data_IF_860396733021
#
_entry.id   IF_860396733021
#
_cell.length_a   1.000
_cell.length_b   1.000
_cell.length_c   1.000
_cell.angle_alpha   90.00
_cell.angle_beta   90.00
_cell.angle_gamma   90.00
#
_symmetry.space_group_name_H-M   'P 1'
#
loop_
_entity.id
_entity.type
_entity.pdbx_description
1 polymer ?
#
# COMPACT_ATOMS: atom_id res chain seq x y z
N UNK A 1 -26.76 9.71 -21.11
CA UNK A 1 -25.93 8.59 -21.53
C UNK A 1 -24.89 7.97 -21.04
N UNK A 2 -23.59 8.52 -21.23
CA UNK A 2 -22.53 8.20 -20.32
C UNK A 2 -22.65 7.87 -18.84
N UNK A 3 -23.11 8.28 -17.56
CA UNK A 3 -23.39 8.01 -16.56
C UNK A 3 -24.17 7.12 -16.47
N UNK A 4 -25.58 7.16 -16.97
CA UNK A 4 -25.97 5.58 -17.08
C UNK A 4 -25.76 4.70 -17.37
N UNK A 5 -25.05 4.31 -18.09
CA UNK A 5 -23.85 3.27 -18.60
C UNK A 5 -22.95 2.54 -17.51
N UNK A 6 -22.09 4.23 -16.93
CA UNK A 6 -21.15 3.35 -15.85
C UNK A 6 -22.29 2.78 -14.57
N UNK A 7 -23.56 3.37 -14.34
CA UNK A 7 -24.35 2.94 -13.19
C UNK A 7 -24.34 1.21 -13.87
N UNK A 8 -24.68 1.20 -14.82
CA UNK A 8 -25.05 0.09 -15.26
C UNK A 8 -24.16 -1.14 -15.03
N UNK A 9 -22.95 -0.57 -15.99
CA UNK A 9 -21.71 -1.48 -15.63
C UNK A 9 -20.99 -1.97 -14.31
N UNK A 10 -21.09 -0.86 -13.24
CA UNK A 10 -20.94 -1.04 -12.06
C UNK A 10 -21.78 -2.09 -11.29
N UNK A 11 -23.02 -1.85 -10.97
CA UNK A 11 -24.07 -2.78 -10.73
C UNK A 11 -24.19 -4.14 -11.61
N UNK A 12 -23.42 -4.44 -12.61
CA UNK A 12 -23.66 -5.69 -13.13
C UNK A 12 -22.37 -6.47 -12.72
N UNK A 13 -21.46 -5.67 -12.29
CA UNK A 13 -20.07 -6.01 -11.60
C UNK A 13 -19.92 -6.06 -10.19
N UNK A 14 -20.84 -5.40 -9.64
CA UNK A 14 -20.98 -5.46 -8.47
C UNK A 14 -22.00 -7.09 -7.92
N UNK A 15 -23.05 -7.32 -8.62
CA UNK A 15 -23.50 -8.45 -8.85
C UNK A 15 -23.00 -9.57 -9.12
N UNK A 16 -22.01 -9.61 -10.19
CA UNK A 16 -21.12 -10.33 -10.04
C UNK A 16 -20.29 -11.41 -8.95
N UNK A 17 -19.52 -10.22 -8.58
CA UNK A 17 -18.86 -10.78 -6.83
C UNK A 17 -19.87 -10.80 -5.88
N UNK A 18 -20.81 -10.15 -5.43
CA UNK A 18 -22.07 -10.37 -4.54
C UNK A 18 -22.62 -12.18 -4.70
N UNK A 19 -22.54 -13.09 -6.24
CA UNK A 19 -22.23 -14.15 -6.00
C UNK A 19 -21.57 -15.06 -6.20
N UNK A 20 -20.04 -14.75 -6.22
CA UNK A 20 -19.22 -15.38 -5.58
C UNK A 20 -18.43 -15.20 -7.10
N UNK A 21 -18.43 -14.77 -8.22
CA UNK A 21 -17.94 -14.48 -9.25
C UNK A 21 -16.80 -13.68 -9.18
N UNK A 22 -15.84 -13.98 -10.28
CA UNK A 22 -14.90 -13.23 -10.29
C UNK A 22 -14.69 -12.21 -11.47
N UNK A 23 -14.33 -11.00 -11.30
CA UNK A 23 -13.98 -9.84 -12.31
C UNK A 23 -12.48 -10.32 -12.88
N UNK A 24 -12.58 -9.23 -14.54
CA UNK A 24 -11.45 -9.30 -14.72
C UNK A 24 -10.83 -8.22 -14.88
N UNK A 25 -9.88 -8.14 -14.30
CA UNK A 25 -8.61 -6.98 -13.96
C UNK A 25 -9.51 -5.54 -14.34
N UNK A 26 -9.55 -5.48 -15.86
CA UNK A 26 -10.33 -4.14 -16.21
C UNK A 26 -11.56 -3.90 -15.29
N UNK A 27 -12.11 -4.93 -15.35
CA UNK A 27 -13.98 -4.61 -14.39
C UNK A 27 -13.47 -4.52 -12.98
N UNK A 28 -12.32 -4.94 -12.40
CA UNK A 28 -11.91 -4.30 -10.99
C UNK A 28 -11.86 -2.88 -11.21
N UNK A 29 -10.77 -2.69 -11.96
CA UNK A 29 -10.16 -1.13 -12.28
C UNK A 29 -11.43 0.02 -12.96
N UNK A 30 -12.19 -0.55 -13.26
CA UNK A 30 -13.15 0.46 -14.00
C UNK A 30 -14.25 0.41 -12.24
N UNK A 31 -14.49 -0.49 -11.80
CA UNK A 31 -15.28 -0.40 -10.61
C UNK A 31 -15.21 0.52 -9.81
N UNK A 32 -13.74 0.08 -9.09
CA UNK A 32 -13.39 1.13 -8.47
C UNK A 32 -13.05 2.34 -8.97
N UNK A 33 -12.24 3.22 -10.12
CA UNK A 33 -12.22 4.45 -11.26
C UNK A 33 -13.64 4.76 -10.80
N UNK A 34 -14.59 4.18 -10.69
CA UNK A 34 -16.08 5.34 -11.05
C UNK A 34 -16.73 5.25 -9.52
N UNK A 35 -16.03 4.53 -8.54
CA UNK A 35 -16.10 4.88 -7.14
C UNK A 35 -15.31 6.37 -6.87
N UNK A 36 -13.78 5.98 -6.49
CA UNK A 36 -13.21 7.57 -6.76
C UNK A 36 -13.19 8.72 -7.58
N UNK A 37 -14.42 8.32 -8.73
CA UNK A 37 -15.02 9.61 -9.35
C UNK A 37 -15.93 10.23 -8.77
N UNK A 38 -16.39 9.93 -7.99
CA UNK A 38 -18.05 10.11 -6.99
C UNK A 38 -19.03 9.43 -8.45
N UNK A 39 -18.87 8.82 -9.32
CA UNK A 39 -20.36 8.79 -10.38
C UNK A 39 -21.38 8.20 -9.91
N UNK A 40 -21.61 7.76 -8.31
CA UNK A 40 -22.98 7.74 -7.73
C UNK A 40 -23.95 8.39 -6.77
N UNK A 41 -22.68 9.92 -6.70
CA UNK A 41 -23.68 11.05 -5.94
C UNK A 41 -23.57 10.42 -4.83
N UNK A 42 -24.44 10.56 -4.01
CA UNK A 42 -25.17 10.36 -2.57
C UNK A 42 -25.07 9.16 -2.14
N UNK A 43 -25.00 7.97 -2.97
CA UNK A 43 -25.17 6.57 -3.02
C UNK A 43 -23.10 5.92 -2.82
N UNK A 44 -22.68 6.89 -3.16
CA UNK A 44 -21.26 6.25 -3.52
C UNK A 44 -20.42 5.76 -2.62
N UNK A 45 -20.80 6.08 -1.23
CA UNK A 45 -20.01 5.45 0.05
C UNK A 45 -20.83 4.12 0.38
N UNK A 46 -22.15 3.88 0.05
CA UNK A 46 -22.74 2.37 -0.01
C UNK A 46 -22.06 1.87 -1.13
N UNK A 47 -22.37 2.09 -2.10
CA UNK A 47 -21.41 1.33 -3.43
C UNK A 47 -19.93 1.11 -3.23
N UNK A 48 -19.44 1.77 -2.56
CA UNK A 48 -17.68 1.93 -2.01
C UNK A 48 -17.72 0.61 -0.93
N UNK A 49 -18.44 0.73 0.01
CA UNK A 49 -18.70 -0.30 1.25
C UNK A 49 -19.01 -1.56 0.41
N UNK A 50 -20.58 -1.72 -0.05
CA UNK A 50 -20.85 -3.00 -0.54
C UNK A 50 -19.66 -3.63 -1.45
N UNK A 51 -19.53 -3.08 -2.47
CA UNK A 51 -18.13 -3.45 -3.48
C UNK A 51 -16.98 -4.11 -2.63
N UNK A 52 -16.33 -3.62 -1.91
CA UNK A 52 -15.14 -4.09 -0.79
C UNK A 52 -15.58 -5.15 0.03
N UNK A 53 -16.57 -4.90 0.64
CA UNK A 53 -17.28 -6.17 1.17
C UNK A 53 -17.31 -7.57 0.56
N UNK A 54 -17.97 -7.50 -0.88
CA UNK A 54 -18.31 -8.39 -1.12
C UNK A 54 -17.05 -8.96 -2.11
N UNK A 55 -16.05 -8.52 -2.85
CA UNK A 55 -14.67 -8.78 -3.20
C UNK A 55 -14.04 -9.49 -1.77
N UNK A 56 -13.83 -8.73 -0.34
CA UNK A 56 -13.59 -9.56 0.59
C UNK A 56 -14.10 -10.64 0.95
N UNK A 57 -15.24 -10.70 1.20
CA UNK A 57 -16.11 -11.91 1.58
C UNK A 57 -15.45 -13.34 0.37
N UNK A 58 -15.64 -12.64 -1.15
CA UNK A 58 -15.38 -14.17 -1.91
C UNK A 58 -13.84 -14.40 -1.85
N UNK A 59 -13.26 -13.50 -1.39
CA UNK A 59 -11.72 -13.72 -1.80
C UNK A 59 -11.28 -13.59 -2.80
N UNK A 60 -10.74 -12.15 -2.66
CA UNK A 60 -10.06 -12.05 -4.18
C UNK A 60 -8.92 -12.52 -4.77
N UNK A 61 -9.34 -12.16 -6.57
CA UNK A 61 -7.98 -12.90 -7.08
C UNK A 61 -7.00 -12.04 -7.58
N UNK A 62 -6.12 -12.43 -8.00
CA UNK A 62 -4.61 -11.73 -8.35
C UNK A 62 -5.49 -10.46 -8.62
N UNK A 63 -5.93 -10.71 -10.15
CA UNK A 63 -6.80 -10.19 -11.68
C UNK A 63 -7.34 -9.47 -10.54
N UNK A 64 -8.15 -9.37 -9.63
CA UNK A 64 -9.02 -8.20 -9.02
C UNK A 64 -8.32 -6.94 -8.36
N UNK A 65 -7.47 -7.54 -7.59
CA UNK A 65 -6.36 -6.92 -6.98
C UNK A 65 -5.50 -6.03 -7.66
N UNK A 66 -4.91 -6.67 -8.75
CA UNK A 66 -4.25 -6.12 -9.38
C UNK A 66 -4.88 -5.16 -10.22
N UNK A 67 -6.08 -5.01 -11.03
CA UNK A 67 -7.07 -4.19 -11.51
C UNK A 67 -7.41 -2.79 -10.37
N UNK A 68 -7.56 -3.19 -8.80
CA UNK A 68 -7.55 -2.54 -8.14
C UNK A 68 -6.48 -1.26 -7.43
N UNK A 69 -5.62 -2.06 -7.56
CA UNK A 69 -3.83 -1.19 -7.32
C UNK A 69 -3.49 -0.57 -8.57
N UNK A 70 -4.09 -0.64 -9.81
CA UNK A 70 -4.09 -0.13 -11.17
C UNK A 70 -4.61 1.13 -11.13
N UNK A 71 -5.80 1.19 -10.62
CA UNK A 71 -6.51 2.34 -10.13
C UNK A 71 -5.64 3.40 -9.05
N UNK A 72 -5.28 2.68 -7.88
CA UNK A 72 -4.38 3.04 -7.71
C UNK A 72 -2.83 4.30 -7.63
N UNK A 73 -2.32 3.37 -8.79
CA UNK A 73 -0.96 3.80 -8.99
C UNK A 73 -0.76 4.78 -9.98
N UNK A 74 -1.97 4.28 -11.01
CA UNK A 74 -1.84 4.96 -12.49
C UNK A 74 -3.04 5.91 -12.94
N UNK A 75 -4.03 5.97 -11.95
CA UNK A 75 -5.02 6.83 -11.95
C UNK A 75 -4.98 7.80 -10.43
N UNK A 76 -4.78 7.43 -9.64
CA UNK A 76 -5.05 8.53 -8.19
C UNK A 76 -3.87 9.40 -8.18
N UNK A 77 -2.61 8.45 -7.89
CA UNK A 77 -1.09 8.82 -7.78
C UNK A 77 -0.50 10.13 -8.95
N UNK A 78 -0.52 11.31 -7.54
CA UNK A 78 0.70 12.10 -7.95
C UNK A 78 2.09 11.54 -7.70
N UNK A 79 2.36 11.37 -8.43
CA UNK A 79 4.00 11.04 -8.44
C UNK A 79 5.31 11.82 -7.93
N UNK A 80 5.73 11.42 -7.25
CA UNK A 80 7.20 12.66 -6.51
C UNK A 80 8.03 12.11 -7.60
N UNK A 81 8.59 12.93 -8.72
CA UNK A 81 9.73 12.79 -9.52
C UNK A 81 10.84 12.82 -8.27
N UNK A 82 11.73 12.53 -8.30
CA UNK A 82 13.04 12.55 -7.30
C UNK A 82 14.58 12.50 -7.98
N UNK A 83 15.09 13.75 -8.32
CA UNK A 83 16.05 13.91 -8.98
C UNK A 83 17.59 12.93 -8.10
N UNK A 84 17.27 11.99 -9.02
CA UNK A 84 19.05 11.22 -8.34
C UNK A 84 20.42 11.61 -8.39
N UNK A 85 21.41 11.52 -7.53
CA UNK A 85 23.00 11.96 -7.98
C UNK A 85 23.36 10.70 -7.60
N UNK A 86 22.93 9.50 -7.89
CA UNK A 86 23.15 8.12 -6.96
C UNK A 86 22.88 7.30 -8.28
N UNK A 87 23.88 5.68 -8.48
CA UNK A 87 23.44 4.80 -9.62
C UNK A 87 22.90 4.11 -8.78
N UNK A 88 23.43 4.05 -7.22
CA UNK A 88 22.73 2.75 -6.79
C UNK A 88 21.09 2.58 -6.76
N UNK A 89 20.42 1.09 -6.93
CA UNK A 89 19.34 1.22 -6.42
C UNK A 89 18.62 1.76 -5.49
N UNK A 90 17.61 2.25 -5.56
CA UNK A 90 16.53 2.90 -4.82
C UNK A 90 15.77 1.61 -4.03
N UNK A 91 15.68 1.90 -2.65
CA UNK A 91 14.92 0.81 -2.27
C UNK A 91 14.33 1.30 -1.41
N UNK A 92 12.75 0.77 -1.78
CA UNK A 92 11.49 1.19 -0.68
C UNK A 92 11.62 0.07 0.29
N UNK A 93 11.09 0.26 1.67
CA UNK A 93 11.02 -0.44 2.80
C UNK A 93 9.51 -0.15 3.30
N UNK A 94 8.64 -1.01 3.09
CA UNK A 94 7.03 -1.09 3.84
C UNK A 94 6.89 -1.56 4.21
N UNK A 95 5.52 -1.66 5.44
CA UNK A 95 5.48 -2.45 5.93
C UNK A 95 4.27 -2.32 6.12
N UNK A 96 3.19 -3.32 5.79
CA UNK A 96 1.61 -3.29 5.76
C UNK A 96 1.09 -3.08 6.67
N UNK A 97 1.72 -3.20 7.93
CA UNK A 97 0.80 -2.43 9.49
C UNK A 97 -0.25 -3.91 9.49
N UNK A 98 -1.20 -3.30 10.79
CA UNK A 98 -2.40 -4.61 10.89
C UNK A 98 -1.71 -6.04 11.94
N UNK A 99 -0.23 -6.11 12.52
CA UNK A 99 0.09 -6.63 13.01
C UNK A 99 -0.82 -7.40 14.71
N UNK A 100 -1.09 -8.51 14.48
CA UNK A 100 -1.23 -9.52 15.72
C UNK A 100 -0.35 -9.09 16.92
N UNK A 101 0.64 -9.08 16.66
CA UNK A 101 1.56 -8.34 17.37
C UNK A 101 2.65 -7.07 17.42
N UNK A 102 1.79 -6.31 18.50
CA UNK A 102 2.80 -4.77 18.72
C UNK A 102 3.92 -5.14 18.84
N UNK A 103 4.87 -4.75 17.97
CA UNK A 103 6.43 -4.42 18.14
C UNK A 103 6.65 -3.26 17.94
N UNK A 104 7.91 -2.76 18.38
CA UNK A 104 8.41 -1.46 18.13
C UNK A 104 8.81 -1.56 16.57
N UNK A 105 8.58 -0.08 16.09
CA UNK A 105 8.87 0.38 14.17
C UNK A 105 10.23 -0.29 14.15
N UNK A 106 10.20 -1.61 13.45
CA UNK A 106 11.49 -2.22 13.42
C UNK A 106 12.02 -1.87 11.86
N UNK A 107 11.35 -1.91 10.94
CA UNK A 107 11.34 -0.91 9.44
C UNK A 107 11.75 -0.07 9.47
N UNK A 108 11.45 0.76 10.52
CA UNK A 108 11.94 2.38 10.27
C UNK A 108 13.07 2.09 11.01
N UNK A 109 13.98 1.75 12.06
CA UNK A 109 15.11 1.66 12.42
C UNK A 109 16.08 0.75 11.63
N UNK A 110 15.68 -0.41 10.78
CA UNK A 110 15.98 -1.38 9.77
C UNK A 110 16.74 0.01 8.49
N UNK A 111 15.54 0.74 8.18
CA UNK A 111 15.83 1.88 7.15
C UNK A 111 16.79 2.82 7.51
N UNK A 112 16.97 3.30 8.91
CA UNK A 112 17.84 4.07 8.73
C UNK A 112 19.51 3.83 8.87
N UNK A 113 19.54 2.30 9.45
CA UNK A 113 20.44 1.73 9.52
C UNK A 113 21.14 1.23 8.27
N UNK A 114 19.83 0.79 7.38
CA UNK A 114 20.61 -0.09 6.09
C UNK A 114 20.81 1.32 5.32
N UNK A 115 20.20 2.95 5.85
CA UNK A 115 21.02 4.15 4.69
C UNK A 115 22.50 4.61 5.34
N UNK A 116 22.63 4.26 6.50
CA UNK A 116 23.61 4.54 7.14
C UNK A 116 25.04 3.62 6.57
N UNK A 117 24.92 2.13 6.53
CA UNK A 117 25.61 1.25 5.64
C UNK A 117 26.15 1.27 4.16
N UNK A 118 25.60 2.30 3.79
CA UNK A 118 25.27 3.16 2.12
C UNK A 118 24.49 2.70 1.57
N UNK A 119 23.06 2.36 2.00
CA UNK A 119 21.97 1.92 0.82
C UNK A 119 21.28 3.27 0.76
N UNK A 120 20.50 3.11 -0.63
CA UNK A 120 19.52 4.07 -0.77
C UNK A 120 18.38 3.54 -0.70
N UNK A 121 17.62 4.26 0.33
CA UNK A 121 16.67 3.84 1.59
C UNK A 121 15.52 5.03 1.23
N UNK A 122 14.59 4.51 0.93
CA UNK A 122 13.35 5.56 0.99
C UNK A 122 12.26 4.78 1.77
N UNK A 123 11.76 5.12 3.14
CA UNK A 123 10.93 4.68 4.14
C UNK A 123 9.58 5.03 3.67
N UNK A 124 8.33 4.02 3.33
CA UNK A 124 7.34 4.19 3.03
C UNK A 124 6.33 4.68 4.85
N UNK A 125 5.58 4.92 4.69
CA UNK A 125 4.58 4.85 5.70
C UNK A 125 3.40 5.83 6.30
N UNK A 126 2.44 5.97 6.56
CA UNK A 126 1.50 6.48 7.56
C UNK A 126 1.38 6.97 8.60
N UNK A 127 0.31 7.81 9.11
CA UNK A 127 0.04 8.08 10.54
C UNK A 127 -0.67 6.76 10.83
N UNK A 128 -0.94 6.82 12.65
CA UNK A 128 -1.56 5.18 12.35
C UNK A 128 -2.91 5.95 12.79
N UNK A 129 -3.54 4.62 12.15
CA UNK A 129 -5.16 4.60 12.32
C UNK A 129 -5.63 3.47 13.58
N UNK A 130 -4.77 2.50 14.53
CA UNK A 130 -5.07 2.09 15.25
C UNK A 130 -4.00 1.59 16.14
N UNK A 131 -2.89 1.78 15.81
CA UNK A 131 -1.51 1.86 16.88
C UNK A 131 -1.56 3.07 17.71
N UNK A 132 -0.93 2.74 19.01
CA UNK A 132 -0.14 4.11 19.96
C UNK A 132 0.59 5.16 18.87
N UNK A 133 1.25 4.75 17.83
CA UNK A 133 2.11 5.89 16.84
C UNK A 133 2.37 4.79 15.50
N UNK A 134 2.30 5.40 14.38
CA UNK A 134 2.55 5.12 12.90
C UNK A 134 3.87 5.76 13.18
N UNK A 135 4.43 5.33 11.39
CA UNK A 135 5.37 5.14 11.33
C UNK A 135 5.63 7.40 10.71
N UNK A 136 4.82 7.33 10.09
CA UNK A 136 5.15 8.91 10.57
C UNK A 136 4.93 10.02 11.34
N UNK A 137 4.37 9.39 12.86
CA UNK A 137 4.38 9.77 14.24
C UNK A 137 5.68 10.05 14.62
N UNK A 138 6.30 8.68 14.51
CA UNK A 138 7.98 8.51 14.82
C UNK A 138 9.12 9.18 14.10
N UNK A 139 8.51 9.25 12.58
CA UNK A 139 9.86 10.53 12.33
C UNK A 139 9.30 11.82 12.56
N UNK A 140 7.97 12.44 12.74
CA UNK A 140 7.90 13.33 12.73
C UNK A 140 8.39 14.14 14.45
N UNK A 141 8.38 13.45 15.81
CA UNK A 141 8.88 13.60 16.74
C UNK A 141 10.63 13.26 16.45
N UNK A 142 10.86 12.95 16.01
CA UNK A 142 12.61 12.41 15.27
C UNK A 142 12.85 13.98 14.89
N UNK A 143 12.09 14.74 14.52
CA UNK A 143 12.40 16.36 13.42
C UNK A 143 12.33 16.11 12.01
N UNK A 144 12.11 14.92 11.84
CA UNK A 144 11.96 15.12 10.03
C UNK A 144 10.50 15.44 9.79
N UNK A 145 10.56 16.92 7.95
CA UNK A 145 9.60 16.74 7.95
C UNK A 145 9.28 15.59 7.00
N UNK A 146 7.82 14.93 7.68
CA UNK A 146 7.21 14.00 6.94
C UNK A 146 5.95 14.49 6.40
N UNK A 147 5.77 15.88 6.01
CA UNK A 147 4.54 16.02 5.02
C UNK A 147 5.96 16.45 3.55
N UNK A 148 7.05 16.47 3.35
CA UNK A 148 7.79 16.19 2.54
C UNK A 148 7.43 17.73 1.38
N UNK A 149 7.12 18.83 2.02
CA UNK A 149 6.38 20.06 1.24
C UNK A 149 7.49 20.36 0.44
N UNK A 150 8.68 20.18 0.96
CA UNK A 150 9.97 20.74 0.57
C UNK A 150 10.61 19.62 -0.11
N UNK A 151 10.32 19.37 -1.67
CA UNK A 151 11.55 18.41 -2.38
C UNK A 151 12.95 18.34 -2.64
N UNK A 152 12.99 19.68 -2.38
CA UNK A 152 14.23 20.41 -2.23
C UNK A 152 15.32 19.62 -1.40
N UNK A 153 14.65 19.88 0.25
CA UNK A 153 15.10 19.12 1.00
C UNK A 153 14.76 18.09 1.15
N UNK A 154 14.16 17.02 0.68
CA UNK A 154 13.82 15.94 0.51
C UNK A 154 14.85 14.51 -0.14
N UNK A 155 15.10 15.64 -1.53
CA UNK A 155 16.52 15.41 -2.36
C UNK A 155 17.31 15.74 -1.64
N UNK A 156 17.91 16.78 -1.65
CA UNK A 156 18.84 16.72 -0.37
C UNK A 156 19.74 15.91 0.45
N UNK A 157 18.42 15.34 1.77
CA UNK A 157 18.59 14.40 2.34
C UNK A 157 18.86 13.10 2.04
N UNK A 158 18.18 12.92 0.91
CA UNK A 158 18.04 11.52 -0.01
C UNK A 158 19.41 11.31 -0.51
N UNK A 159 20.13 12.33 -1.29
CA UNK A 159 21.55 12.04 -2.20
C UNK A 159 22.45 12.67 -1.21
N UNK A 160 22.19 13.14 0.09
CA UNK A 160 23.68 13.56 0.97
C UNK A 160 23.99 12.22 2.19
N UNK A 161 22.53 11.45 2.49
CA UNK A 161 22.48 10.14 3.80
C UNK A 161 21.93 8.85 3.21
N UNK A 162 21.41 9.25 1.72
CA UNK A 162 20.47 7.56 1.37
C UNK A 162 19.47 7.17 1.83
N UNK A 163 18.94 8.27 2.83
CA UNK A 163 17.52 8.35 3.45
C UNK A 163 16.90 9.04 2.81
N UNK A 164 15.40 8.78 3.08
CA UNK A 164 14.32 9.48 3.16
C UNK A 164 13.23 8.75 3.17
N UNK A 165 12.15 10.06 3.67
CA UNK A 165 10.56 9.33 4.29
C UNK A 165 9.94 9.58 3.54
N UNK A 166 8.77 8.58 3.16
CA UNK A 166 7.19 9.11 2.26
C UNK A 166 6.63 8.62 3.14
N UNK A 167 6.04 9.89 3.40
CA UNK A 167 4.39 9.61 3.66
C UNK A 167 3.46 9.81 2.60
N UNK A 168 2.74 8.36 2.61
CA UNK A 168 1.96 7.95 1.38
C UNK A 168 0.65 8.57 1.05
N UNK A 169 0.09 9.00 2.13
CA UNK A 169 -1.41 10.17 2.38
C UNK A 169 -1.27 11.59 0.95
N UNK A 170 -0.24 12.19 0.72
CA UNK A 170 -0.15 13.20 0.11
C UNK A 170 -0.28 12.87 -1.39
N UNK A 171 0.13 11.45 -1.74
CA UNK A 171 -0.21 11.25 -3.43
C UNK A 171 -0.69 10.54 -3.71
N UNK A 172 -1.83 10.24 -3.07
CA UNK A 172 -3.16 9.68 -3.46
C UNK A 172 -4.88 10.00 -2.76
N UNK A 173 -4.62 11.57 -3.60
CA UNK A 173 -5.68 12.29 -2.90
C UNK A 173 -7.29 11.37 -3.16
N UNK A 174 -7.35 10.70 -3.90
CA UNK A 174 -8.56 10.65 -3.97
C UNK A 174 -9.00 9.18 -3.02
N UNK A 175 -7.92 8.42 -3.65
CA UNK A 175 -8.25 6.86 -2.25
C UNK A 175 -8.01 7.68 -1.08
N UNK A 176 -7.12 8.51 -0.79
CA UNK A 176 -7.60 8.95 0.90
C UNK A 176 -8.63 9.95 1.61
N UNK A 177 -9.60 10.43 0.45
CA UNK A 177 -10.23 11.13 0.96
C UNK A 177 -11.56 9.70 1.02
N UNK A 178 -11.37 9.01 0.57
CA UNK A 178 -12.18 7.85 0.05
C UNK A 178 -12.12 6.59 1.18
N UNK A 179 -10.92 6.34 1.81
CA UNK A 179 -10.53 5.05 2.33
C UNK A 179 -10.54 5.60 3.86
N UNK A 180 -10.03 7.11 4.25
CA UNK A 180 -9.56 6.66 5.54
C UNK A 180 -10.75 7.51 6.53
N UNK A 181 -10.86 6.77 7.68
CA UNK A 181 -11.76 6.90 8.35
C UNK A 181 -13.04 6.21 8.00
N UNK A 182 -13.26 5.45 6.84
CA UNK A 182 -14.42 5.07 6.34
C UNK A 182 -14.59 3.53 6.47
N UNK A 183 -13.59 2.60 6.52
CA UNK A 183 -13.64 1.13 6.70
C UNK A 183 -13.21 0.69 7.76
N UNK A 184 -14.11 0.02 8.62
CA UNK A 184 -14.07 -0.51 9.95
C UNK A 184 -13.96 -2.20 9.63
N UNK A 185 -13.13 -2.41 8.71
CA UNK A 185 -12.78 -3.93 8.18
C UNK A 185 -11.75 -4.00 7.17
N UNK A 186 -11.05 -5.17 7.26
CA UNK A 186 -9.96 -5.38 6.50
C UNK A 186 -10.30 -5.86 4.70
N UNK A 187 -9.77 -5.22 4.11
CA UNK A 187 -10.11 -5.33 3.01
C UNK A 187 -8.68 -5.82 1.68
N UNK A 188 -9.54 -5.88 0.41
CA UNK A 188 -8.13 -6.21 -0.72
C UNK A 188 -6.99 -5.02 -0.23
N UNK A 189 -7.74 -3.74 -0.43
CA UNK A 189 -6.02 -2.84 -0.31
C UNK A 189 -5.28 -2.63 1.12
N UNK A 190 -6.01 -2.90 1.99
CA UNK A 190 -5.86 -3.01 3.19
C UNK A 190 -4.03 -3.03 3.73
N UNK A 191 -3.71 -4.57 3.11
CA UNK A 191 -2.13 -5.28 2.83
C UNK A 191 -1.70 -4.32 1.70
N UNK A 192 -2.07 -4.09 0.81
CA UNK A 192 -1.70 -3.82 -0.41
C UNK A 192 -1.55 -2.28 -0.72
N UNK A 193 -2.15 -1.50 -0.02
CA UNK A 193 -2.05 -0.02 -0.63
C UNK A 193 -0.78 0.47 0.31
N UNK A 194 -0.33 0.36 1.33
CA UNK A 194 1.16 0.69 1.38
C UNK A 194 2.62 0.31 0.40
N UNK A 195 2.09 -0.48 -0.25
CA UNK A 195 3.17 -0.77 -1.60
C UNK A 195 3.10 0.87 -2.35
N UNK A 196 1.91 0.86 -2.82
CA UNK A 196 1.65 3.11 -3.34
C UNK A 196 2.65 3.66 -2.41
N UNK A 197 3.24 4.08 -3.10
CA UNK A 197 4.33 5.67 -2.98
C UNK A 197 4.35 6.75 -3.73
N UNK A 198 4.65 7.56 -2.89
CA UNK A 198 4.68 9.09 -4.08
C UNK A 198 6.00 9.35 -5.13
N UNK A 199 7.53 7.78 -4.52
CA UNK A 199 8.35 7.43 -5.34
C UNK A 199 8.64 5.98 -6.20
N UNK A 200 8.97 6.05 -6.87
CA UNK A 200 8.96 4.79 -7.86
C UNK A 200 10.49 3.95 -7.31
N UNK A 201 10.45 2.86 -7.00
CA UNK A 201 11.40 2.28 -6.35
C UNK A 201 12.12 1.38 -7.30
N UNK A 202 13.47 0.81 -7.13
CA UNK A 202 13.99 -0.16 -8.49
C UNK A 202 13.85 -1.98 -7.09
N UNK A 203 13.73 -1.21 -6.25
CA UNK A 203 13.79 -2.52 -5.20
C UNK A 203 12.79 -2.12 -3.85
N UNK A 204 12.04 -3.32 -3.77
CA UNK A 204 10.83 -3.22 -2.34
C UNK A 204 10.84 -4.40 -1.20
N UNK A 205 11.48 -4.14 -0.21
CA UNK A 205 11.23 -4.76 0.95
C UNK A 205 9.97 -4.39 1.16
N UNK A 206 9.05 -5.56 1.60
CA UNK A 206 7.86 -5.75 1.97
C UNK A 206 7.35 -6.36 2.95
N UNK A 207 6.72 -5.95 4.55
CA UNK A 207 6.93 -6.58 5.17
C UNK A 207 5.24 -7.10 5.40
N UNK A 208 4.75 -7.94 5.62
CA UNK A 208 3.66 -8.66 5.37
C UNK A 208 2.77 -9.63 6.42
N UNK A 209 1.82 -8.66 7.56
CA UNK A 209 1.51 -9.39 8.36
C UNK A 209 0.11 -10.17 8.19
N UNK A 210 0.72 -10.95 7.04
CA UNK A 210 -0.48 -11.74 6.78
C UNK A 210 -0.04 -13.65 6.25
N UNK A 211 -0.72 -14.29 6.02
CA UNK A 211 0.06 -15.53 4.96
C UNK A 211 0.08 -15.50 3.58
N UNK A 212 0.10 -14.22 2.99
CA UNK A 212 -0.35 -14.15 1.66
C UNK A 212 0.72 -14.01 0.57
N UNK A 213 1.90 -14.14 1.70
CA UNK A 213 3.58 -13.78 0.93
C UNK A 213 3.35 -14.27 -0.76
N UNK A 214 3.13 -15.56 -1.37
CA UNK A 214 3.18 -15.75 -2.65
C UNK A 214 2.55 -14.99 -3.80
N UNK A 215 0.97 -14.55 -3.10
CA UNK A 215 0.14 -13.64 -3.57
C UNK A 215 0.12 -12.23 -3.88
N UNK A 216 1.10 -11.87 -2.84
CA UNK A 216 1.80 -10.45 -2.46
C UNK A 216 3.23 -10.39 -3.31
N UNK A 217 3.86 -11.17 -3.64
CA UNK A 217 5.32 -11.44 -4.41
C UNK A 217 4.70 -11.34 -5.96
N UNK A 218 3.31 -12.18 -6.14
CA UNK A 218 2.74 -11.78 -7.30
C UNK A 218 2.02 -10.98 -8.17
N UNK A 219 1.86 -10.61 -6.94
CA UNK A 219 0.99 -8.85 -7.27
C UNK A 219 2.05 -8.12 -7.31
N UNK A 220 3.86 -8.29 -6.86
CA UNK A 220 4.38 -6.63 -7.03
C UNK A 220 5.07 -6.85 -8.28
N UNK A 221 5.29 -8.66 -8.78
CA UNK A 221 6.22 -8.70 -10.06
C UNK A 221 4.65 -7.67 -11.19
N UNK A 222 3.61 -8.22 -10.93
CA UNK A 222 2.53 -7.50 -11.91
C UNK A 222 2.47 -6.18 -12.01
N UNK A 223 2.98 -5.40 -11.20
CA UNK A 223 3.12 -3.76 -10.90
C UNK A 223 4.18 -3.48 -11.28
N UNK A 224 5.34 -4.72 -11.89
CA UNK A 224 6.46 -3.76 -12.06
C UNK A 224 7.53 -3.51 -11.30
N UNK A 225 7.43 -4.47 -10.00
CA UNK A 225 8.44 -4.52 -9.11
C UNK A 225 9.61 -5.65 -9.37
N UNK A 226 10.04 -6.10 -9.85
CA UNK A 226 10.94 -7.23 -10.31
C UNK A 226 11.72 -7.51 -9.42
N UNK A 227 11.98 -6.77 -8.61
CA UNK A 227 13.32 -6.73 -7.59
C UNK A 227 12.47 -6.72 -5.94
N UNK A 228 11.68 -7.54 -5.51
CA UNK A 228 11.23 -7.19 -4.06
C UNK A 228 11.49 -8.69 -3.39
N UNK A 229 11.34 -8.33 -2.18
CA UNK A 229 11.48 -9.36 -1.17
C UNK A 229 10.24 -9.10 0.39
N UNK A 230 9.34 -10.10 -0.18
CA UNK A 230 8.12 -10.05 0.72
C UNK A 230 8.31 -10.81 2.44
N UNK A 231 8.30 -10.50 3.24
CA UNK A 231 8.64 -10.62 4.73
C UNK A 231 7.46 -10.74 5.46
N UNK A 232 7.52 -11.86 6.11
CA UNK A 232 6.43 -12.41 7.16
C UNK A 232 6.72 -13.19 8.28
N UNK A 233 6.25 -12.56 9.40
CA UNK A 233 6.88 -13.49 10.50
C UNK A 233 5.28 -13.85 11.24
N UNK A 234 5.66 -15.06 12.09
CA UNK A 234 4.50 -15.69 12.85
C UNK A 234 5.42 -16.19 14.28
N UNK A 235 4.41 -15.75 15.27
CA UNK A 235 4.60 -16.43 16.70
C UNK A 235 4.42 -17.34 17.21
N UNK A 236 4.86 -18.41 18.09
CA UNK A 236 4.30 -19.92 18.23
C UNK A 236 3.14 -19.74 17.92
N UNK A 237 2.31 -19.07 18.53
CA UNK A 237 0.57 -19.21 18.11
C UNK A 237 0.08 -18.88 16.91
N UNK A 238 0.78 -19.08 15.56
CA UNK A 238 0.50 -18.59 14.53
C UNK A 238 0.03 -17.06 14.39
N UNK A 239 0.30 -16.17 15.30
CA UNK A 239 0.04 -14.58 15.31
C UNK A 239 0.94 -13.73 14.14
N UNK A 240 0.53 -12.92 13.03
CA UNK A 240 1.44 -12.53 12.18
C UNK A 240 2.03 -11.01 12.57
N UNK A 241 3.22 -10.85 11.84
CA UNK A 241 4.22 -9.66 12.05
C UNK A 241 4.43 -9.58 10.62
N UNK A 242 4.95 -8.17 10.61
CA UNK A 242 4.80 -7.69 8.80
C UNK A 242 7.24 -7.31 9.51
N UNK A 243 7.63 -8.64 9.94
CA UNK A 243 9.01 -8.32 10.39
C UNK A 243 9.57 -10.02 10.27
N UNK A 244 11.12 -10.43 10.10
CA UNK A 244 12.08 -10.62 9.98
C UNK A 244 11.66 -11.25 11.78
N UNK A 245 11.60 -12.82 11.96
CA UNK A 245 11.60 -12.70 13.70
C UNK A 245 12.23 -14.04 13.64
N UNK A 246 12.97 -14.06 15.04
CA UNK A 246 13.82 -15.87 15.42
C UNK A 246 12.65 -16.46 16.22
N UNK A 247 11.62 -16.02 16.66
CA UNK A 247 10.67 -16.31 17.76
C UNK A 247 9.28 -16.63 17.50
N UNK A 248 9.64 -17.53 15.99
CA UNK A 248 8.87 -18.51 15.61
C UNK A 248 9.15 -18.85 14.05
N UNK A 249 8.19 -19.11 13.25
CA UNK A 249 8.10 -19.37 11.77
C UNK A 249 8.56 -18.25 10.98
N UNK A 250 9.40 -18.22 10.09
CA UNK A 250 9.82 -17.36 9.44
C UNK A 250 9.35 -17.53 8.07
N UNK A 251 8.65 -16.88 6.27
CA UNK A 251 8.16 -16.86 5.54
C UNK A 251 9.03 -16.08 4.47
N UNK A 252 9.59 -16.06 3.63
CA UNK A 252 9.88 -14.58 2.85
C UNK A 252 10.15 -15.41 1.29
N UNK A 253 9.93 -14.75 0.59
CA UNK A 253 9.93 -14.74 -1.07
C UNK A 253 10.77 -13.48 -1.77
N UNK A 254 11.63 -14.29 -2.78
CA UNK A 254 12.61 -13.16 -3.68
C UNK A 254 12.04 -13.26 -5.33
#
# INVERSE_FOLDING_TARGET
MKSQYKKEYFVKNLRKVIRGENLKREEAFNCLKFLLDHEFGIANDSCFGAFFAAIQTKTPTIEEITGLMDVVLNYDRKPLIVERKFSEPLCGIIGSGKDDVKTFNISSISSIVGAAAGGKIIKNGSRSEASVAGTTDVFEELGLDVEMKDKIKFEKALNTYGFGFCDVAPYFPKMLKEYMGKFFFVHPLSYILPIASGVKFDRVVFGLASNATEKTAELLLRLGYDNSLVVAGHDKNGKNFDEISNIGKLKYLK
#
